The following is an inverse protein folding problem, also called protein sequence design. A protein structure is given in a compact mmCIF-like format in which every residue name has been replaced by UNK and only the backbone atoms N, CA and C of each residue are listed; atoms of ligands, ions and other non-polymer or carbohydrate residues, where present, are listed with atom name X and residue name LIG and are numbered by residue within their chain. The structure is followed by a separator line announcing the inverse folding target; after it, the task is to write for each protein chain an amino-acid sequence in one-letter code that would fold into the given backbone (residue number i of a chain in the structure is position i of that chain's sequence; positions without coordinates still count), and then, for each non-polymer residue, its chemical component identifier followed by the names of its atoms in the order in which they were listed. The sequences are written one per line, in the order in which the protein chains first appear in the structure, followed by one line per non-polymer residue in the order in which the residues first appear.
data_IF_988449868860
#
_entry.id   IF_988449868860
#
_cell.length_a   1.000
_cell.length_b   1.000
_cell.length_c   1.000
_cell.angle_alpha   90.00
_cell.angle_beta   90.00
_cell.angle_gamma   90.00
#
_symmetry.space_group_name_H-M   'P 1'
#
loop_
_entity.id
_entity.type
_entity.pdbx_description
1 polymer ?
#
# COMPACT_ATOMS: atom_id res chain seq x y z
N UNK A 1 -39.72 66.39 19.37
CA UNK A 1 -39.42 65.05 18.94
C UNK A 1 -38.08 64.59 18.57
N UNK A 2 -37.25 65.34 18.61
CA UNK A 2 -35.55 65.43 18.35
C UNK A 2 -34.92 64.24 18.73
N UNK A 3 -35.48 63.62 20.08
CA UNK A 3 -34.30 62.49 20.60
C UNK A 3 -34.24 61.20 20.29
N UNK A 4 -35.35 60.51 19.65
CA UNK A 4 -35.37 59.25 19.41
C UNK A 4 -34.41 58.99 18.31
N UNK A 5 -34.33 59.48 17.10
CA UNK A 5 -33.50 59.56 16.21
C UNK A 5 -32.16 59.34 16.64
N UNK A 6 -30.95 60.04 17.18
CA UNK A 6 -29.85 60.03 17.75
C UNK A 6 -29.28 58.56 18.60
N UNK A 7 -30.11 57.81 19.15
CA UNK A 7 -30.54 56.45 19.81
C UNK A 7 -30.45 55.20 18.68
N UNK A 8 -31.14 55.22 17.68
CA UNK A 8 -30.94 54.60 16.45
C UNK A 8 -29.95 54.53 16.10
N UNK A 9 -29.01 55.66 15.85
CA UNK A 9 -28.02 55.31 14.63
C UNK A 9 -26.75 54.99 15.69
N UNK A 10 -26.36 55.15 16.89
CA UNK A 10 -25.71 54.78 17.58
C UNK A 10 -25.79 53.43 18.08
N UNK A 11 -26.74 52.68 17.83
CA UNK A 11 -26.98 51.67 18.16
C UNK A 11 -26.73 50.80 16.61
N UNK A 12 -27.10 51.61 15.15
CA UNK A 12 -26.97 50.66 14.12
C UNK A 12 -25.11 50.88 13.72
N UNK A 13 -24.12 52.03 14.43
CA UNK A 13 -22.75 52.04 14.47
C UNK A 13 -22.00 50.75 15.10
N UNK A 14 -22.71 50.66 16.49
CA UNK A 14 -22.33 49.82 17.07
C UNK A 14 -22.23 48.82 16.45
N UNK A 15 -23.23 47.90 16.26
CA UNK A 15 -23.73 46.64 15.17
C UNK A 15 -22.86 46.47 14.40
N UNK A 16 -22.45 47.56 13.40
CA UNK A 16 -21.41 47.59 12.56
C UNK A 16 -20.21 47.47 12.59
N UNK A 17 -19.56 48.23 13.92
CA UNK A 17 -18.59 47.24 14.42
C UNK A 17 -18.48 46.34 14.66
N UNK A 18 -19.54 45.50 15.62
CA UNK A 18 -18.95 44.24 15.99
C UNK A 18 -19.20 43.13 14.94
N UNK A 19 -19.81 43.38 13.89
CA UNK A 19 -19.94 42.85 12.40
C UNK A 19 -18.65 42.93 11.86
N UNK A 20 -17.89 43.75 11.66
CA UNK A 20 -16.73 43.58 10.91
C UNK A 20 -15.63 43.55 12.10
N UNK A 21 -15.56 43.61 13.43
CA UNK A 21 -14.90 42.74 14.24
C UNK A 21 -15.16 40.85 14.21
N UNK A 22 -15.99 40.41 14.79
CA UNK A 22 -16.36 39.32 14.26
C UNK A 22 -16.03 38.83 12.96
N UNK A 23 -16.01 39.48 11.68
CA UNK A 23 -16.04 38.71 10.56
C UNK A 23 -14.33 38.77 10.15
N UNK A 24 -13.70 39.74 10.77
CA UNK A 24 -12.41 39.73 11.14
C UNK A 24 -11.61 38.39 11.84
N UNK A 25 -12.45 38.10 12.95
CA UNK A 25 -12.15 36.94 13.37
C UNK A 25 -12.47 35.98 13.26
N UNK A 26 -13.29 35.61 12.41
CA UNK A 26 -13.93 34.54 11.26
C UNK A 26 -12.92 34.33 10.23
N UNK A 27 -12.33 35.15 9.77
CA UNK A 27 -11.51 35.36 8.18
C UNK A 27 -10.00 34.87 9.42
N UNK A 28 -9.37 35.55 10.48
CA UNK A 28 -7.99 35.08 10.87
C UNK A 28 -8.17 33.47 11.39
N UNK A 29 -9.33 33.08 11.65
CA UNK A 29 -9.12 31.53 12.18
C UNK A 29 -9.34 30.39 10.83
N UNK A 30 -10.33 31.32 9.82
CA UNK A 30 -9.66 30.72 8.31
C UNK A 30 -8.96 30.38 7.78
N UNK A 31 -8.05 31.64 8.19
CA UNK A 31 -6.72 31.94 7.61
C UNK A 31 -5.84 30.74 8.04
N UNK A 32 -6.08 30.84 9.73
CA UNK A 32 -4.94 29.87 10.76
C UNK A 32 -5.12 27.88 10.12
N UNK A 33 -6.51 27.89 9.77
CA UNK A 33 -6.68 26.86 9.35
C UNK A 33 -6.26 26.57 8.10
N UNK A 34 -5.81 27.19 7.13
CA UNK A 34 -5.61 27.25 6.05
C UNK A 34 -3.94 26.40 5.97
N UNK A 35 -3.05 27.53 7.04
CA UNK A 35 -2.37 27.49 7.17
C UNK A 35 -1.72 26.27 7.69
N UNK A 36 -2.32 26.19 8.61
CA UNK A 36 -2.16 24.49 9.32
C UNK A 36 -2.25 23.18 8.38
N UNK A 37 -3.54 23.56 8.22
CA UNK A 37 -3.82 22.36 6.79
C UNK A 37 -2.05 22.23 5.54
N UNK A 38 -2.15 23.00 5.28
CA UNK A 38 -0.81 23.44 4.33
C UNK A 38 0.23 22.88 4.93
N UNK A 39 0.72 23.35 6.08
CA UNK A 39 1.82 22.86 6.64
C UNK A 39 1.76 21.20 7.06
N UNK A 40 0.80 21.11 7.72
CA UNK A 40 0.77 19.49 7.60
C UNK A 40 0.71 18.83 6.92
N UNK A 41 -0.04 19.16 5.28
CA UNK A 41 0.02 18.61 3.76
C UNK A 41 1.65 18.41 3.23
N UNK A 42 2.19 19.72 3.40
CA UNK A 42 4.07 19.44 2.96
C UNK A 42 4.60 18.51 3.87
N UNK A 43 4.22 18.95 5.20
CA UNK A 43 5.01 17.77 5.98
C UNK A 43 4.49 16.44 5.91
N UNK A 44 3.52 15.97 5.63
CA UNK A 44 3.28 14.52 5.12
C UNK A 44 3.66 13.93 3.60
N UNK A 45 4.07 14.97 2.99
CA UNK A 45 4.17 14.71 1.98
C UNK A 45 6.07 14.46 1.92
N UNK A 46 6.53 15.43 2.76
CA UNK A 46 8.18 15.01 3.12
C UNK A 46 8.47 13.42 3.42
N UNK A 47 8.17 12.87 4.20
CA UNK A 47 7.56 11.53 4.82
C UNK A 47 7.48 10.17 3.22
N UNK A 48 7.04 10.81 2.37
CA UNK A 48 6.79 9.76 0.93
C UNK A 48 8.40 9.38 0.53
N UNK A 49 9.18 10.42 0.64
CA UNK A 49 10.75 9.65 0.03
C UNK A 49 11.38 8.60 0.88
N UNK A 50 11.23 8.03 2.51
CA UNK A 50 11.29 7.09 2.90
C UNK A 50 10.72 5.62 2.86
N UNK A 51 9.68 6.07 1.79
CA UNK A 51 8.52 4.84 0.95
C UNK A 51 9.02 4.59 -0.12
N UNK A 52 10.21 4.90 -0.64
CA UNK A 52 10.77 4.06 -2.01
C UNK A 52 12.22 3.50 -1.50
N UNK A 53 11.88 2.44 -2.21
CA UNK A 53 13.13 1.49 -1.75
C UNK A 53 13.17 0.77 -3.54
N UNK A 54 14.59 0.33 -3.93
CA UNK A 54 14.94 -0.34 -5.05
C UNK A 54 16.12 -0.88 -4.46
N UNK A 55 15.94 -2.44 -5.36
CA UNK A 55 17.33 -3.16 -5.10
C UNK A 55 18.18 -2.37 -6.28
N UNK A 56 18.82 -2.11 -5.76
CA UNK A 56 20.31 -1.55 -6.81
C UNK A 56 20.76 -3.40 -7.51
N UNK A 57 20.29 -3.10 -9.21
CA UNK A 57 20.69 -4.30 -9.84
C UNK A 57 22.10 -4.32 -9.63
N UNK A 58 23.11 -4.06 -9.17
CA UNK A 58 24.46 -4.12 -8.82
C UNK A 58 25.05 -5.28 -7.93
N UNK A 59 23.78 -5.89 -7.30
CA UNK A 59 23.92 -7.36 -6.55
C UNK A 59 23.14 -8.59 -6.86
N UNK A 60 23.47 -8.19 -8.74
CA UNK A 60 22.79 -9.50 -9.29
C UNK A 60 23.95 -10.02 -10.06
N UNK A 61 25.12 -9.00 -10.52
CA UNK A 61 25.96 -8.96 -11.11
C UNK A 61 27.35 -10.29 -11.21
N UNK A 62 26.91 -10.68 -10.00
CA UNK A 62 28.00 -11.68 -10.10
C UNK A 62 27.85 -13.57 -9.47
N UNK A 63 27.28 -13.88 -10.32
CA UNK A 63 26.75 -15.59 -10.58
C UNK A 63 27.53 -16.03 -9.82
N UNK A 64 29.17 -16.32 -9.48
CA UNK A 64 29.91 -16.73 -8.53
C UNK A 64 30.01 -16.38 -6.90
N UNK A 65 29.19 -15.16 -6.71
CA UNK A 65 28.76 -14.74 -5.62
C UNK A 65 27.68 -14.31 -4.83
N UNK A 66 27.09 -15.55 -5.16
CA UNK A 66 25.86 -15.77 -4.38
C UNK A 66 25.81 -15.64 -3.01
N UNK A 67 26.81 -15.22 -2.57
CA UNK A 67 26.89 -15.12 -0.92
C UNK A 67 26.77 -16.17 0.18
N UNK A 68 26.29 -17.29 -0.45
CA UNK A 68 26.37 -18.77 -0.01
C UNK A 68 27.97 -19.15 0.15
N UNK A 69 28.64 -19.26 1.65
CA UNK A 69 29.41 -19.92 1.74
C UNK A 69 29.05 -21.03 1.31
N UNK A 70 30.39 -22.42 0.64
CA UNK A 70 30.33 -23.35 0.39
C UNK A 70 30.08 -24.31 1.43
N UNK A 71 30.32 -24.00 2.66
CA UNK A 71 30.15 -24.77 3.67
C UNK A 71 28.33 -24.78 3.99
N UNK A 72 27.86 -23.54 3.53
CA UNK A 72 26.37 -23.92 3.45
C UNK A 72 25.53 -24.97 2.67
N UNK A 73 26.61 -25.45 1.59
CA UNK A 73 25.97 -26.32 1.18
C UNK A 73 26.01 -28.06 1.18
N UNK A 74 26.54 -28.27 2.12
CA UNK A 74 26.99 -28.92 2.90
C UNK A 74 26.07 -29.23 4.77
N UNK A 75 26.58 -28.50 4.71
CA UNK A 75 25.88 -27.97 6.29
C UNK A 75 24.16 -26.55 6.09
N UNK A 76 23.31 -27.04 5.35
CA UNK A 76 22.21 -25.36 5.49
C UNK A 76 21.86 -25.05 6.58
N UNK A 77 22.10 -23.84 7.02
CA UNK A 77 21.87 -23.47 7.91
C UNK A 77 20.28 -23.34 8.25
N UNK A 78 19.56 -23.83 7.18
CA UNK A 78 18.19 -24.28 7.29
C UNK A 78 17.67 -25.01 7.94
N UNK A 79 18.15 -26.36 8.00
CA UNK A 79 18.08 -27.23 8.66
C UNK A 79 18.59 -27.26 10.17
N UNK A 80 19.20 -25.91 10.84
CA UNK A 80 19.79 -25.39 12.09
C UNK A 80 18.22 -25.22 12.92
N UNK A 81 17.54 -25.92 13.94
CA UNK A 81 16.31 -25.73 14.48
C UNK A 81 16.13 -24.16 14.88
N UNK A 82 17.88 -23.59 15.44
CA UNK A 82 17.93 -22.45 16.24
C UNK A 82 18.11 -21.20 15.52
N UNK A 83 18.56 -21.26 14.10
CA UNK A 83 18.32 -20.83 12.71
C UNK A 83 16.84 -20.84 12.51
N UNK A 84 15.80 -21.60 12.19
CA UNK A 84 14.81 -21.54 12.14
C UNK A 84 14.06 -20.52 12.82
N UNK A 85 14.20 -21.03 14.45
CA UNK A 85 13.35 -19.98 15.34
C UNK A 85 13.79 -18.57 15.18
N UNK A 86 15.10 -18.25 14.73
CA UNK A 86 15.31 -16.78 15.06
C UNK A 86 15.04 -16.09 13.32
N UNK A 87 14.94 -16.83 12.37
CA UNK A 87 14.51 -16.40 11.44
C UNK A 87 13.26 -16.92 11.00
N UNK A 88 12.05 -16.67 11.37
CA UNK A 88 10.40 -16.56 11.30
C UNK A 88 10.25 -16.80 9.83
N UNK A 89 10.83 -16.53 8.84
CA UNK A 89 10.29 -16.32 7.24
C UNK A 89 11.16 -17.14 6.80
N UNK A 90 12.04 -18.87 7.27
CA UNK A 90 12.38 -19.82 6.65
C UNK A 90 10.84 -20.64 6.91
N UNK A 91 10.40 -20.74 8.58
CA UNK A 91 9.11 -21.58 8.65
C UNK A 91 8.45 -21.27 7.36
N UNK A 92 8.18 -20.44 6.76
CA UNK A 92 7.32 -20.17 5.85
C UNK A 92 7.70 -20.77 4.53
N UNK A 93 8.69 -21.16 4.12
CA UNK A 93 8.94 -21.79 3.02
C UNK A 93 8.98 -22.96 3.05
N UNK A 94 8.45 -23.42 3.73
CA UNK A 94 8.73 -25.48 4.49
C UNK A 94 7.26 -25.75 3.22
N UNK A 95 7.49 -26.60 2.29
CA UNK A 95 6.91 -27.42 1.58
C UNK A 95 6.68 -26.32 0.05
N UNK A 96 7.00 -25.29 0.16
CA UNK A 96 7.30 -24.53 -1.30
C UNK A 96 8.18 -25.06 -2.01
N UNK A 97 7.46 -25.25 -3.19
CA UNK A 97 8.56 -25.39 -4.55
C UNK A 97 8.86 -24.56 -5.25
N UNK A 98 10.41 -24.23 -5.33
CA UNK A 98 10.57 -23.13 -6.42
C UNK A 98 9.80 -23.25 -7.54
N UNK A 99 9.90 -22.33 -8.76
CA UNK A 99 9.13 -21.79 -9.92
C UNK A 99 9.94 -21.48 -11.11
N UNK A 100 10.12 -21.72 -11.86
CA UNK A 100 10.62 -21.47 -13.46
C UNK A 100 9.33 -20.69 -13.91
N UNK A 101 10.10 -19.67 -13.76
CA UNK A 101 8.92 -18.57 -14.71
C UNK A 101 8.53 -18.36 -15.76
N UNK A 102 9.62 -19.39 -16.27
CA UNK A 102 9.05 -19.63 -18.05
C UNK A 102 8.46 -20.67 -18.35
N UNK A 103 7.49 -21.33 -17.20
CA UNK A 103 6.88 -22.59 -17.19
C UNK A 103 5.54 -21.91 -17.23
N UNK A 104 5.59 -20.77 -16.57
CA UNK A 104 3.95 -19.97 -16.04
C UNK A 104 3.16 -19.56 -17.31
N UNK A 105 1.84 -19.87 -17.15
CA UNK A 105 0.97 -19.58 -18.48
C UNK A 105 0.90 -18.28 -18.18
N UNK A 106 0.96 -17.48 -19.68
CA UNK A 106 0.82 -16.43 -19.72
C UNK A 106 -0.68 -15.65 -19.08
N UNK A 107 -0.92 -14.47 -19.24
CA UNK A 107 -2.46 -14.04 -18.01
C UNK A 107 -3.06 -14.12 -19.34
N UNK A 108 -4.54 -15.33 -18.87
CA UNK A 108 -5.77 -14.90 -19.18
C UNK A 108 -6.75 -15.02 -18.38
N UNK A 109 -6.77 -14.71 -17.03
CA UNK A 109 -7.31 -14.83 -16.02
C UNK A 109 -8.51 -16.28 -16.04
N UNK A 110 -7.42 -17.37 -16.52
CA UNK A 110 -7.99 -18.56 -16.14
C UNK A 110 -7.96 -18.77 -14.83
N UNK A 111 -6.81 -18.34 -14.51
CA UNK A 111 -6.46 -19.20 -13.16
C UNK A 111 -7.33 -18.92 -12.03
N UNK A 112 -7.25 -19.69 -11.05
CA UNK A 112 -8.27 -19.53 -9.54
C UNK A 112 -8.10 -18.50 -9.05
N UNK A 113 -8.80 -17.72 -8.75
CA UNK A 113 -9.05 -16.37 -7.89
C UNK A 113 -8.21 -15.99 -6.73
N UNK A 114 -7.41 -14.93 -6.40
CA UNK A 114 -7.03 -15.05 -5.11
C UNK A 114 -7.95 -14.78 -3.80
N UNK A 115 -7.77 -15.30 -2.70
CA UNK A 115 -9.24 -15.36 -1.75
C UNK A 115 -7.87 -15.00 0.08
N UNK A 116 -6.37 -15.15 0.23
CA UNK A 116 -6.42 -14.85 1.01
C UNK A 116 -5.01 -13.86 1.02
N UNK A 117 -4.40 -13.04 1.87
CA UNK A 117 -3.35 -12.42 1.59
C UNK A 117 -2.77 -12.35 2.55
N UNK A 118 -1.66 -12.70 3.02
CA UNK A 118 -0.34 -12.82 4.06
C UNK A 118 0.53 -11.75 4.19
N UNK A 119 1.28 -11.48 5.30
CA UNK A 119 2.86 -10.36 5.11
C UNK A 119 3.29 -10.89 6.77
N UNK A 120 3.86 -11.90 6.84
CA UNK A 120 3.92 -12.59 8.55
C UNK A 120 5.21 -11.19 8.97
N UNK A 121 5.90 -10.71 8.34
CA UNK A 121 6.86 -9.64 8.40
C UNK A 121 6.06 -8.06 9.30
N UNK A 122 5.01 -8.37 8.56
CA UNK A 122 3.91 -6.91 9.52
C UNK A 122 3.14 -7.32 10.27
N UNK A 123 2.72 -8.70 10.33
CA UNK A 123 1.40 -9.24 10.38
C UNK A 123 0.52 -8.89 9.71
N UNK A 124 0.23 -8.80 8.75
CA UNK A 124 -0.99 -8.41 7.86
C UNK A 124 -1.40 -10.26 7.90
N UNK A 125 -2.57 -10.14 7.62
CA UNK A 125 -3.52 -11.47 7.40
C UNK A 125 -4.37 -10.84 6.31
N UNK A 126 -5.25 -10.85 5.52
CA UNK A 126 -6.50 -10.58 5.37
C UNK A 126 -7.32 -11.61 4.34
N UNK A 127 -8.06 -11.58 4.15
CA UNK A 127 -9.06 -12.10 2.73
C UNK A 127 -8.81 -10.97 1.89
N UNK A 128 -9.10 -11.68 0.26
CA UNK A 128 -8.71 -10.97 -1.13
C UNK A 128 -10.50 -11.52 -1.24
N UNK A 129 -10.85 -10.37 -1.94
CA UNK A 129 -12.05 -9.88 -2.74
C UNK A 129 -11.65 -9.23 -4.07
N UNK A 130 -12.47 -10.21 -5.48
CA UNK A 130 -12.18 -9.54 -6.40
C UNK A 130 -13.58 -8.51 -6.38
N UNK A 131 -12.46 -6.92 -6.88
CA UNK A 131 -13.31 -6.00 -7.05
C UNK A 131 -14.51 -5.68 -7.78
N UNK A 132 -15.24 -5.09 -7.73
CA UNK A 132 -16.74 -5.07 -8.96
C UNK A 132 -16.79 -3.45 -9.02
N UNK A 133 -17.07 -3.23 -10.80
CA UNK A 133 -17.18 -1.91 -11.35
C UNK A 133 -18.69 -1.12 -10.66
N UNK A 134 -18.56 -0.16 -9.81
CA UNK A 134 -19.60 0.85 -9.35
C UNK A 134 -19.78 2.08 -10.37
N UNK A 135 -20.76 2.51 -10.48
CA UNK A 135 -20.79 3.75 -10.83
C UNK A 135 -21.37 4.86 -9.70
N UNK A 136 -20.15 5.97 -9.91
CA UNK A 136 -20.06 7.03 -8.15
C UNK A 136 -20.30 8.49 -9.26
N UNK A 137 -21.26 8.95 -9.32
CA UNK A 137 -21.45 10.52 -9.82
C UNK A 137 -20.98 10.28 -11.63
N UNK A 138 -22.01 9.37 -11.52
CA UNK A 138 -21.77 8.73 -13.41
C UNK A 138 -20.45 8.52 -13.80
N UNK A 139 -19.37 8.51 -13.08
CA UNK A 139 -18.11 7.74 -13.57
C UNK A 139 -17.83 6.22 -12.95
N UNK A 140 -17.54 5.43 -13.68
CA UNK A 140 -17.12 3.60 -13.78
C UNK A 140 -16.03 3.90 -12.81
N UNK A 141 -16.05 3.37 -11.48
CA UNK A 141 -14.78 3.18 -10.69
C UNK A 141 -14.92 1.59 -10.02
N UNK A 142 -14.04 1.31 -9.40
CA UNK A 142 -13.56 0.14 -8.70
C UNK A 142 -14.16 0.08 -7.64
N UNK A 143 -14.91 -0.70 -7.31
CA UNK A 143 -15.59 -0.56 -5.75
C UNK A 143 -14.46 -0.51 -4.89
N UNK A 144 -14.79 -0.01 -3.16
CA UNK A 144 -13.49 0.37 -2.38
C UNK A 144 -13.63 -0.80 -1.37
N UNK A 145 -12.57 -1.99 -1.16
CA UNK A 145 -13.32 -2.74 -0.18
C UNK A 145 -12.90 -2.48 1.30
N UNK A 146 -13.93 -3.25 1.60
CA UNK A 146 -13.53 -2.59 3.44
C UNK A 146 -13.16 -3.67 4.62
N UNK A 147 -12.38 -3.26 5.13
CA UNK A 147 -11.59 -4.06 6.35
C UNK A 147 -10.78 -5.81 5.30
N UNK A 148 -10.63 -5.59 3.92
CA UNK A 148 -10.09 -6.62 3.21
C UNK A 148 -9.02 -5.96 2.25
N UNK A 149 -8.48 -6.99 1.14
CA UNK A 149 -7.63 -6.41 0.56
C UNK A 149 -8.37 -6.71 -0.96
N UNK A 150 -8.72 -6.30 -2.31
CA UNK A 150 -9.40 -5.96 -3.37
C UNK A 150 -8.70 -6.44 -4.63
N UNK A 151 -8.95 -7.48 -5.29
CA UNK A 151 -8.27 -7.44 -6.67
C UNK A 151 -8.84 -7.07 -7.72
N UNK A 152 -8.53 -6.69 -8.71
CA UNK A 152 -8.81 -6.03 -9.75
C UNK A 152 -8.89 -7.25 -10.51
N UNK A 153 -9.85 -7.70 -11.20
CA UNK A 153 -9.93 -8.66 -11.90
C UNK A 153 -9.51 -8.56 -13.64
N UNK A 154 -9.26 -7.80 -13.77
CA UNK A 154 -8.43 -6.90 -15.34
C UNK A 154 -7.32 -7.58 -15.15
N UNK A 155 -6.56 -7.90 -13.80
CA UNK A 155 -4.97 -8.28 -13.60
C UNK A 155 -4.81 -9.53 -13.48
N UNK A 156 -3.23 -9.76 -13.33
CA UNK A 156 -3.38 -11.05 -13.21
C UNK A 156 -3.74 -11.78 -11.82
N UNK A 157 -3.95 -13.06 -12.01
CA UNK A 157 -4.35 -13.84 -11.28
C UNK A 157 -2.99 -14.61 -10.55
N UNK A 158 -2.84 -15.14 -9.38
CA UNK A 158 -1.81 -15.66 -8.70
C UNK A 158 -1.01 -17.04 -9.50
N UNK A 159 -0.13 -17.13 -9.71
CA UNK A 159 0.88 -17.63 -10.93
C UNK A 159 0.73 -17.58 -12.56
N UNK A 160 0.02 -16.62 -12.83
CA UNK A 160 0.06 -16.19 -14.31
C UNK A 160 1.29 -15.12 -14.67
N UNK A 161 1.76 -15.08 -15.59
CA UNK A 161 2.35 -14.16 -15.75
C UNK A 161 1.49 -12.49 -16.02
N UNK A 162 2.69 -11.70 -15.33
CA UNK A 162 1.87 -10.17 -15.02
C UNK A 162 1.67 -9.68 -13.91
N UNK A 163 1.10 -8.68 -13.56
CA UNK A 163 1.20 -8.10 -12.11
C UNK A 163 -0.13 -8.72 -11.53
N UNK A 164 -0.44 -9.06 -10.42
CA UNK A 164 -1.43 -9.36 -9.70
C UNK A 164 -1.46 -8.06 -8.68
N UNK A 165 -2.67 -7.12 -9.02
CA UNK A 165 -2.56 -5.66 -8.26
C UNK A 165 -3.93 -6.06 -6.83
N UNK A 166 -3.41 -5.74 -6.04
CA UNK A 166 -3.92 -6.23 -4.45
C UNK A 166 -3.97 -4.33 -4.00
N UNK A 167 -5.16 -3.87 -4.12
CA UNK A 167 -5.67 -3.25 -3.22
C UNK A 167 -5.73 -2.68 -1.90
N UNK A 168 -5.90 -2.10 -1.08
CA UNK A 168 -6.13 -2.23 0.13
C UNK A 168 -6.01 -0.48 1.21
N UNK A 169 -7.01 0.01 2.12
CA UNK A 169 -7.01 0.96 3.00
C UNK A 169 -5.73 0.79 3.60
N UNK A 170 -4.74 1.92 3.68
CA UNK A 170 -3.69 2.20 4.82
C UNK A 170 -4.26 3.03 5.83
N UNK A 171 -5.51 3.85 5.51
CA UNK A 171 -6.38 4.74 6.85
C UNK A 171 -7.36 4.91 5.95
N UNK A 172 -8.83 4.71 5.81
CA UNK A 172 -9.66 4.92 5.48
C UNK A 172 -10.11 6.15 6.31
N UNK A 173 -10.09 7.66 5.47
CA UNK A 173 -10.96 8.82 6.46
C UNK A 173 -12.73 8.31 6.54
N UNK A 174 -13.04 7.54 6.10
CA UNK A 174 -14.58 6.91 6.46
C UNK A 174 -14.95 5.85 7.13
N UNK A 175 -15.95 6.63 8.57
CA UNK A 175 -15.64 5.36 9.25
C UNK A 175 -16.36 3.81 8.85
N UNK A 176 -15.77 2.39 9.24
CA UNK A 176 -15.95 1.24 9.34
C UNK A 176 -14.90 0.55 7.79
N UNK A 177 -14.66 1.65 6.96
CA UNK A 177 -13.88 0.84 5.83
C UNK A 177 -12.49 0.28 6.38
N UNK A 178 -12.09 0.34 7.24
CA UNK A 178 -10.84 -0.73 7.98
C UNK A 178 -9.84 0.38 7.16
N UNK A 179 -8.46 -0.48 7.98
CA UNK A 179 -6.80 -0.01 7.52
C UNK A 179 -6.35 -1.53 7.31
N UNK A 180 -6.42 -2.04 6.11
CA UNK A 180 -6.15 -4.00 5.96
C UNK A 180 -4.58 -3.10 5.81
N UNK A 181 -4.03 -2.22 4.91
CA UNK A 181 -2.77 -1.96 4.94
C UNK A 181 -2.08 -1.17 5.38
N UNK A 182 -2.46 -0.90 6.52
CA UNK A 182 -1.84 0.23 7.87
C UNK A 182 -0.57 0.04 7.80
N UNK A 183 0.41 -1.38 8.08
CA UNK A 183 1.36 -1.55 8.31
C UNK A 183 2.01 -1.34 6.82
N UNK A 184 2.08 -1.55 5.88
CA UNK A 184 2.66 -1.52 4.50
C UNK A 184 3.87 -0.51 4.66
N UNK A 185 3.51 0.40 5.33
CA UNK A 185 4.29 2.07 5.16
C UNK A 185 5.81 0.96 5.85
N UNK A 186 5.83 0.41 6.45
CA UNK A 186 6.81 -0.42 7.45
C UNK A 186 7.86 -1.21 6.23
N UNK A 187 7.14 -1.60 5.45
CA UNK A 187 8.56 -2.49 4.34
C UNK A 187 9.22 -1.85 3.96
N UNK A 188 9.36 -0.21 3.51
CA UNK A 188 10.78 -0.13 2.90
C UNK A 188 11.53 0.19 3.59
N UNK A 189 11.54 0.36 4.98
CA UNK A 189 12.30 0.26 5.92
C UNK A 189 12.87 -0.87 6.47
N UNK A 190 12.17 -2.23 6.47
CA UNK A 190 12.71 -3.58 6.70
C UNK A 190 13.68 -4.00 5.48
N UNK A 191 13.09 -3.53 4.02
CA UNK A 191 13.61 -3.86 3.60
C UNK A 191 15.21 -3.10 3.31
N UNK A 192 15.13 -1.79 3.57
CA UNK A 192 16.46 -0.39 3.90
C UNK A 192 17.72 -1.84 4.42
N UNK A 193 17.15 -1.92 5.54
CA UNK A 193 17.76 -3.07 7.08
C UNK A 193 18.01 -4.92 6.45
N UNK A 194 17.63 -4.65 4.76
CA UNK A 194 18.43 -6.24 4.64
C UNK A 194 17.35 -7.35 5.16
N UNK A 195 15.55 -7.07 5.48
CA UNK A 195 15.42 -7.87 5.59
C UNK A 195 15.01 -8.44 4.60
N UNK A 196 14.21 -9.93 4.05
CA UNK A 196 13.80 -10.28 3.46
C UNK A 196 12.33 -10.36 3.98
N UNK A 197 11.15 -9.33 2.76
CA UNK A 197 9.84 -9.59 3.02
C UNK A 197 9.15 -10.89 2.06
N UNK A 198 8.31 -11.71 2.63
CA UNK A 198 7.57 -12.81 1.86
C UNK A 198 6.16 -12.41 2.09
N UNK A 199 5.45 -12.37 0.64
CA UNK A 199 4.28 -11.90 0.79
C UNK A 199 3.43 -13.56 0.07
N UNK A 200 2.14 -13.83 1.09
CA UNK A 200 1.83 -15.49 0.72
C UNK A 200 0.29 -14.59 0.17
N UNK A 201 -0.01 -15.67 -1.22
CA UNK A 201 -1.39 -15.46 -1.55
C UNK A 201 -1.63 -17.04 -1.68
N UNK A 202 -3.06 -17.10 -1.56
CA UNK A 202 -3.50 -18.67 -1.38
C UNK A 202 -5.08 -18.16 -2.39
N UNK A 203 -5.49 -19.04 -3.10
CA UNK A 203 -5.75 -19.07 -3.92
C UNK A 203 -7.21 -20.11 -3.90
N UNK A 204 -8.33 -20.17 -4.52
CA UNK A 204 -9.70 -20.35 -4.03
C UNK A 204 -9.55 -22.30 -3.72
N UNK A 205 -8.27 -22.58 -4.86
CA UNK A 205 -8.28 -24.31 -4.63
C UNK A 205 -7.20 -24.57 -3.41
N UNK A 206 -6.80 -23.59 -2.72
CA UNK A 206 -5.96 -23.10 -1.43
C UNK A 206 -4.09 -23.70 -1.57
N UNK A 207 -4.12 -23.54 -3.20
CA UNK A 207 -2.65 -23.31 -3.86
C UNK A 207 -1.89 -21.94 -3.23
N UNK A 208 -0.78 -21.82 -2.60
CA UNK A 208 -0.65 -20.82 -1.93
C UNK A 208 0.95 -20.30 -2.83
N UNK A 209 1.11 -19.06 -3.20
CA UNK A 209 1.84 -18.18 -4.17
C UNK A 209 2.77 -17.69 -3.05
N UNK A 210 4.25 -17.79 -2.99
CA UNK A 210 4.83 -17.24 -2.28
C UNK A 210 5.91 -16.15 -2.98
N UNK A 211 5.54 -14.70 -2.96
CA UNK A 211 5.98 -13.61 -3.78
C UNK A 211 7.37 -12.94 -2.66
N UNK A 212 8.34 -12.62 -3.21
CA UNK A 212 9.18 -11.79 -2.47
C UNK A 212 9.54 -10.23 -3.05
N UNK A 213 9.41 -9.78 -1.58
CA UNK A 213 9.21 -8.26 -2.00
C UNK A 213 10.76 -7.89 -2.39
N UNK A 214 10.72 -6.87 -3.29
CA UNK A 214 12.34 -6.54 -4.13
C UNK A 214 12.20 -4.90 -4.16
N UNK A 215 10.75 -4.16 -4.41
CA UNK A 215 10.27 -2.83 -4.69
C UNK A 215 9.67 -2.36 -4.02
N UNK A 216 9.84 -1.02 -3.56
CA UNK A 216 8.43 0.27 -2.98
C UNK A 216 8.96 1.48 -4.19
N UNK A 217 7.56 2.14 -4.40
CA UNK A 217 7.79 3.13 -4.81
C UNK A 217 6.49 3.89 -4.76
N UNK A 218 6.62 4.87 -5.25
CA UNK A 218 5.35 6.22 -4.63
C UNK A 218 5.58 7.36 -5.75
N UNK A 219 4.32 7.36 -6.14
CA UNK A 219 3.83 7.92 -7.29
C UNK A 219 2.80 8.92 -7.06
N UNK A 220 2.42 9.99 -7.48
CA UNK A 220 1.37 11.09 -7.67
C UNK A 220 -0.11 10.14 -8.51
N UNK A 221 -1.08 10.04 -7.47
CA UNK A 221 -2.51 9.36 -8.66
C UNK A 221 -2.58 9.28 -10.03
N UNK A 222 -2.65 10.95 -9.90
CA UNK A 222 -2.20 11.44 -11.79
C UNK A 222 -1.67 10.39 -12.71
N UNK A 223 -0.01 9.78 -11.87
CA UNK A 223 0.29 9.20 -12.76
C UNK A 223 0.27 8.03 -12.61
N UNK A 224 -0.66 7.22 -11.70
CA UNK A 224 -1.15 5.85 -11.19
C UNK A 224 -1.48 5.25 -12.62
N UNK A 225 -1.10 4.10 -13.41
CA UNK A 225 -1.80 3.16 -14.13
C UNK A 225 -1.30 1.99 -13.96
N UNK A 226 -2.15 0.91 -14.44
CA UNK A 226 -1.67 -0.59 -14.39
C UNK A 226 -0.61 -1.09 -15.23
N UNK A 227 0.48 -1.28 -14.61
CA UNK A 227 1.59 -1.52 -15.93
C UNK A 227 1.46 -2.66 -15.89
N UNK A 228 2.09 -3.52 -17.08
CA UNK A 228 2.18 -4.86 -17.56
C UNK A 228 3.43 -5.38 -17.55
N UNK A 229 3.80 -6.64 -16.80
CA UNK A 229 4.74 -7.33 -16.86
C UNK A 229 4.92 -8.89 -17.52
N UNK A 230 5.94 -9.43 -18.14
CA UNK A 230 5.59 -10.80 -18.86
C UNK A 230 6.40 -11.80 -17.55
N UNK A 231 7.07 -11.46 -16.59
CA UNK A 231 7.22 -11.96 -14.97
C UNK A 231 6.09 -11.67 -14.48
N UNK A 232 6.15 -13.57 -13.19
CA UNK A 232 4.53 -13.16 -12.35
C UNK A 232 5.28 -12.13 -11.27
N UNK A 233 4.48 -11.42 -11.08
CA UNK A 233 4.34 -10.13 -10.37
C UNK A 233 3.09 -10.25 -9.65
N UNK A 234 3.29 -9.22 -7.90
CA UNK A 234 2.88 -8.85 -7.41
C UNK A 234 2.67 -7.51 -6.65
N UNK A 235 1.71 -6.84 -7.06
CA UNK A 235 1.62 -5.23 -6.78
C UNK A 235 0.62 -4.87 -5.46
N UNK A 236 0.85 -4.26 -4.02
CA UNK A 236 0.51 -4.02 -3.00
C UNK A 236 0.19 -2.80 -3.44
N UNK A 237 -1.14 -2.19 -3.36
CA UNK A 237 -1.41 -0.80 -3.66
C UNK A 237 -2.16 0.52 -2.35
N UNK A 238 -1.47 0.94 -1.80
CA UNK A 238 -2.56 2.00 -1.05
C UNK A 238 -2.31 3.11 -0.96
N UNK A 239 -3.37 4.10 -0.42
CA UNK A 239 -3.30 5.64 -0.71
C UNK A 239 -2.54 6.27 0.41
N UNK A 240 -1.09 7.05 -0.11
CA UNK A 240 -0.55 8.18 0.76
C UNK A 240 -0.62 9.30 0.76
N UNK A 241 0.02 10.14 1.16
CA UNK A 241 0.07 9.97 3.11
C UNK A 241 -0.91 9.87 3.95
N UNK A 242 -1.22 9.30 4.74
CA UNK A 242 -2.26 9.78 5.39
C UNK A 242 -3.14 10.93 5.78
N UNK A 243 -4.32 11.63 5.83
CA UNK A 243 -5.34 12.56 5.49
C UNK A 243 -5.29 13.27 4.06
N UNK A 244 -4.21 12.79 3.40
CA UNK A 244 -3.89 13.58 2.10
C UNK A 244 -4.32 12.99 0.60
N UNK A 245 -3.83 11.84 0.86
CA UNK A 245 -4.24 10.51 0.04
C UNK A 245 -4.14 10.84 -1.46
N UNK A 246 -3.39 11.60 -1.99
CA UNK A 246 -2.89 11.98 -3.07
C UNK A 246 -1.61 11.49 -3.94
N UNK A 247 -0.76 10.40 -3.28
CA UNK A 247 -0.22 9.36 -3.57
C UNK A 247 -0.46 8.09 -3.59
N UNK A 248 0.08 6.83 -4.23
CA UNK A 248 -0.19 5.59 -4.21
C UNK A 248 1.28 4.77 -3.83
N UNK A 249 1.64 4.76 -2.97
CA UNK A 249 2.45 3.14 -2.26
C UNK A 249 2.01 1.97 -3.16
N UNK A 250 2.99 1.80 -3.73
CA UNK A 250 3.25 0.74 -4.45
C UNK A 250 4.47 -0.30 -4.26
N UNK A 251 4.38 -1.26 -3.07
CA UNK A 251 5.48 -2.42 -3.08
C UNK A 251 4.89 -3.58 -3.70
N UNK A 252 6.19 -3.92 -4.64
CA UNK A 252 6.25 -4.98 -5.62
C UNK A 252 6.87 -6.05 -5.34
N UNK A 253 6.85 -7.70 -5.88
CA UNK A 253 7.60 -8.10 -5.88
C UNK A 253 7.33 -9.48 -7.06
N UNK A 254 8.15 -10.37 -6.97
CA UNK A 254 8.46 -11.34 -7.99
C UNK A 254 7.61 -12.48 -7.12
N UNK A 255 7.22 -13.85 -7.79
CA UNK A 255 6.75 -15.34 -7.70
C UNK A 255 8.20 -15.69 -7.91
N UNK A 256 8.30 -16.60 -6.35
CA UNK A 256 9.80 -17.14 -6.34
C UNK A 256 9.19 -18.99 -6.09
N UNK A 257 8.36 -19.45 -5.39
CA UNK A 257 8.02 -20.31 -5.52
C UNK A 257 6.02 -20.74 -5.19
N UNK A 258 5.86 -22.08 -5.18
CA UNK A 258 4.20 -22.55 -5.02
C UNK A 258 4.51 -23.48 -3.99
N UNK A 259 3.33 -23.43 -3.39
CA UNK A 259 3.03 -25.02 -2.62
C UNK A 259 1.42 -25.38 -2.71
N UNK A 260 1.16 -26.67 -3.39
CA UNK A 260 0.17 -26.92 -3.45
C UNK A 260 -0.83 -27.75 -2.06
#
# INVERSE_FOLDING_TARGET
MSSHNNSMETDQHKLRKWIGVASFLIGSVLLLLCIGYFSLSNFSRSQLIRLEYQISETRIDNPTNTGISPEYWTNPRWADTAYIQANPNLGIMRGFVPIDPDTLPKSLGSAPIPTKLSIPSIGLNSQIKELEVVNINDANAWETPKHIAGHIPTTSRPGERGILYLFGHLHSPVKGEGSVFRDLIKIPGLLENGREIHVLVENQHKVSFLYEINNSKVIHEDSFTLEKSDDSMLTLVACVPKYVYDHRLMVSGKLIAIKQ
#
